data_IF_619789611787
#
_entry.id   IF_619789611787
#
_cell.length_a   1.000
_cell.length_b   1.000
_cell.length_c   1.000
_cell.angle_alpha   90.00
_cell.angle_beta   90.00
_cell.angle_gamma   90.00
#
_symmetry.space_group_name_H-M   'P 1'
#
loop_
_entity.id
_entity.type
_entity.pdbx_description
1 polymer ?
#
# COMPACT_ATOMS: atom_id res chain seq x y z
N UNK A 1 -59.54 -26.81 -12.36
CA UNK A 1 -59.41 -27.21 -10.53
C UNK A 1 -58.16 -26.97 -9.85
N UNK A 2 -57.81 -26.02 -9.79
CA UNK A 2 -57.95 -25.10 -8.11
C UNK A 2 -57.34 -25.36 -7.05
N UNK A 3 -55.44 -24.73 -7.14
CA UNK A 3 -56.00 -24.29 -5.64
C UNK A 3 -55.07 -22.99 -5.14
N UNK A 4 -54.89 -22.27 -5.77
CA UNK A 4 -54.08 -21.10 -5.16
C UNK A 4 -53.72 -20.97 -3.67
N UNK A 5 -51.99 -21.11 -3.12
CA UNK A 5 -51.93 -20.60 -1.93
C UNK A 5 -50.94 -19.37 -1.79
N UNK A 6 -51.33 -18.05 -1.34
CA UNK A 6 -50.82 -16.75 -1.00
C UNK A 6 -50.15 -17.38 0.17
N UNK A 7 -48.83 -17.14 -0.35
CA UNK A 7 -48.06 -16.71 1.37
C UNK A 7 -47.66 -15.10 1.49
N UNK A 8 -48.19 -14.93 2.43
CA UNK A 8 -48.16 -13.61 3.04
C UNK A 8 -46.25 -13.30 3.37
N UNK A 9 -45.64 -12.00 2.47
CA UNK A 9 -44.93 -11.60 3.01
C UNK A 9 -44.97 -10.61 4.15
N UNK A 10 -44.40 -11.33 5.42
CA UNK A 10 -44.12 -10.44 6.39
C UNK A 10 -43.41 -9.53 6.91
N UNK A 11 -43.50 -7.96 6.70
CA UNK A 11 -42.60 -7.12 6.55
C UNK A 11 -42.05 -7.18 8.05
N UNK A 12 -40.91 -7.01 8.01
CA UNK A 12 -40.18 -6.98 9.67
C UNK A 12 -39.63 -5.57 9.83
N UNK A 13 -39.64 -4.65 10.49
CA UNK A 13 -39.84 -3.65 10.25
C UNK A 13 -38.80 -3.58 11.43
N UNK A 14 -37.52 -2.46 10.94
CA UNK A 14 -36.47 -2.16 12.11
C UNK A 14 -36.59 -1.75 13.23
N UNK A 15 -36.00 -1.98 14.38
CA UNK A 15 -36.38 -1.89 15.47
C UNK A 15 -35.23 -0.73 15.78
N UNK A 16 -35.92 0.50 16.28
CA UNK A 16 -35.16 1.91 16.68
C UNK A 16 -34.71 1.47 17.99
N UNK A 17 -32.94 1.55 18.14
CA UNK A 17 -32.04 1.54 19.07
C UNK A 17 -32.12 2.60 20.21
N UNK A 18 -32.76 2.53 21.12
CA UNK A 18 -33.30 3.75 22.20
C UNK A 18 -31.92 4.20 22.56
N UNK A 19 -31.52 5.53 22.45
CA UNK A 19 -30.29 6.14 22.95
C UNK A 19 -30.61 6.52 24.48
N UNK A 20 -29.86 6.06 24.99
CA UNK A 20 -29.37 6.15 26.36
C UNK A 20 -29.77 7.85 26.78
N UNK A 21 -30.36 8.25 27.54
CA UNK A 21 -30.38 9.63 28.13
C UNK A 21 -29.17 9.63 29.07
N UNK A 22 -28.20 10.35 29.17
CA UNK A 22 -27.27 10.66 30.18
C UNK A 22 -28.02 11.63 31.25
N UNK A 23 -28.01 11.27 32.38
CA UNK A 23 -28.45 11.08 33.75
C UNK A 23 -27.44 12.08 34.36
N UNK A 24 -27.83 13.49 34.22
CA UNK A 24 -27.26 15.29 34.37
C UNK A 24 -27.04 14.85 36.14
N UNK A 25 -26.37 14.73 37.28
CA UNK A 25 -26.45 14.97 38.23
C UNK A 25 -26.52 16.36 38.73
N UNK A 26 -27.25 16.66 39.59
CA UNK A 26 -27.78 17.94 39.74
C UNK A 26 -26.65 18.35 40.62
N UNK A 27 -25.73 18.87 40.37
CA UNK A 27 -24.92 20.23 41.01
C UNK A 27 -25.42 20.77 41.88
N UNK A 28 -25.78 21.30 43.42
CA UNK A 28 -26.06 21.61 44.29
C UNK A 28 -25.79 23.37 44.25
N UNK A 29 -26.76 24.00 44.05
CA UNK A 29 -26.62 25.71 43.46
C UNK A 29 -26.74 25.99 44.69
N UNK A 30 -25.59 26.09 45.20
CA UNK A 30 -25.26 27.31 45.99
C UNK A 30 -25.60 28.73 45.87
N UNK A 31 -26.45 29.38 46.78
CA UNK A 31 -27.65 30.29 46.18
C UNK A 31 -26.58 31.55 46.45
N UNK A 32 -26.50 32.05 45.04
CA UNK A 32 -25.65 33.16 44.71
C UNK A 32 -25.93 34.32 45.63
N UNK A 33 -25.71 35.05 46.36
CA UNK A 33 -25.90 36.48 47.00
C UNK A 33 -25.67 37.10 46.28
N UNK A 34 -27.01 38.30 46.00
CA UNK A 34 -26.96 38.78 44.98
C UNK A 34 -26.17 40.39 45.38
N UNK A 35 -25.49 41.42 44.85
CA UNK A 35 -24.65 42.43 45.11
C UNK A 35 -25.39 43.56 45.52
N UNK A 36 -25.62 43.97 47.44
CA UNK A 36 -26.57 45.00 47.20
C UNK A 36 -27.29 44.75 48.93
N UNK A 37 -27.56 43.56 49.69
CA UNK A 37 -28.03 43.78 50.83
C UNK A 37 -27.19 44.42 51.66
N UNK A 38 -28.15 44.88 52.62
CA UNK A 38 -27.39 45.76 53.74
C UNK A 38 -26.77 44.93 54.76
N UNK A 39 -25.20 44.75 54.92
CA UNK A 39 -24.59 44.07 56.49
C UNK A 39 -25.22 44.47 57.41
N UNK A 40 -25.64 44.16 58.53
CA UNK A 40 -25.69 44.09 59.77
C UNK A 40 -24.91 45.48 60.07
N UNK A 41 -25.27 45.93 61.50
CA UNK A 41 -24.35 46.83 62.32
C UNK A 41 -22.96 46.51 62.98
N UNK A 42 -22.32 45.46 62.54
CA UNK A 42 -21.25 45.25 63.31
C UNK A 42 -19.91 44.02 61.94
N UNK A 43 -20.16 44.42 60.68
CA UNK A 43 -19.69 43.90 59.63
C UNK A 43 -18.36 44.55 59.09
N UNK A 44 -17.22 44.58 58.20
CA UNK A 44 -16.54 45.45 57.99
C UNK A 44 -16.53 45.50 56.70
N UNK A 45 -17.04 46.57 55.99
CA UNK A 45 -16.86 46.40 54.04
C UNK A 45 -16.23 45.53 53.79
N UNK A 46 -16.81 44.66 52.96
CA UNK A 46 -16.23 43.24 52.08
C UNK A 46 -16.14 44.38 50.87
N UNK A 47 -14.27 44.79 50.82
CA UNK A 47 -13.48 44.53 50.07
C UNK A 47 -13.78 43.90 47.83
N UNK A 48 -14.11 44.63 47.29
CA UNK A 48 -14.52 43.68 45.80
C UNK A 48 -12.79 43.91 45.58
N UNK A 49 -12.67 42.28 45.71
CA UNK A 49 -11.05 42.20 44.61
C UNK A 49 -11.93 42.06 43.33
N UNK A 50 -11.11 43.31 42.54
CA UNK A 50 -11.26 43.03 41.05
C UNK A 50 -10.20 42.01 40.67
N UNK A 51 -11.15 41.25 39.79
CA UNK A 51 -10.02 39.96 39.19
C UNK A 51 -8.80 40.58 38.56
N UNK A 52 -7.71 40.03 38.80
CA UNK A 52 -6.24 40.69 38.11
C UNK A 52 -6.79 40.11 36.57
N UNK A 53 -6.47 41.86 35.56
CA UNK A 53 -6.86 41.94 34.46
C UNK A 53 -5.71 41.13 33.67
N UNK A 54 -6.40 39.63 33.00
CA UNK A 54 -5.60 39.24 32.13
C UNK A 54 -5.05 40.05 31.19
N UNK A 55 -4.03 40.05 31.21
CA UNK A 55 -2.56 40.76 30.19
C UNK A 55 -3.11 39.62 28.52
N UNK A 56 -2.89 40.25 27.71
CA UNK A 56 -3.74 39.73 26.41
C UNK A 56 -2.59 38.62 26.65
N UNK A 57 -1.87 37.35 26.31
CA UNK A 57 -1.19 36.93 25.96
C UNK A 57 -0.71 36.92 24.54
N UNK A 58 1.01 37.13 24.75
CA UNK A 58 1.58 37.77 23.43
C UNK A 58 1.93 36.60 22.33
N UNK A 59 0.79 36.18 21.83
CA UNK A 59 1.17 35.00 20.55
C UNK A 59 1.87 35.12 19.89
N UNK A 60 2.63 36.52 19.27
CA UNK A 60 3.30 36.62 18.47
C UNK A 60 4.50 35.73 18.47
N UNK A 61 5.34 36.03 19.73
CA UNK A 61 6.55 35.15 19.63
C UNK A 61 6.68 33.72 19.25
N UNK A 62 4.97 33.08 19.44
CA UNK A 62 5.19 31.56 19.48
C UNK A 62 4.46 31.59 18.29
N UNK A 63 3.64 32.27 17.16
CA UNK A 63 3.79 32.22 15.63
C UNK A 63 4.96 32.73 14.98
N UNK A 64 5.94 33.60 15.64
CA UNK A 64 7.20 33.71 14.71
C UNK A 64 7.88 32.10 14.78
N UNK A 65 7.74 31.60 15.86
CA UNK A 65 9.00 30.06 15.94
C UNK A 65 7.80 29.19 15.28
N UNK A 66 6.85 29.02 14.97
CA UNK A 66 6.11 28.11 13.94
C UNK A 66 6.44 28.62 12.76
N UNK A 67 6.64 29.79 12.44
CA UNK A 67 6.74 30.22 11.23
C UNK A 67 8.12 30.20 10.92
N UNK A 68 9.30 30.53 11.10
CA UNK A 68 10.97 30.09 11.49
C UNK A 68 11.07 28.48 11.61
N UNK A 69 10.09 28.01 12.33
CA UNK A 69 10.42 26.14 11.99
C UNK A 69 9.85 25.33 10.77
N UNK A 70 8.82 26.27 10.05
CA UNK A 70 8.07 25.97 9.04
C UNK A 70 9.10 26.24 7.83
N UNK A 71 9.57 27.74 7.92
CA UNK A 71 10.73 27.86 6.97
C UNK A 71 11.78 27.51 6.64
N UNK A 72 12.57 27.24 8.54
CA UNK A 72 13.77 26.09 8.28
C UNK A 72 13.39 24.67 7.71
N UNK A 73 12.52 24.09 8.14
CA UNK A 73 11.81 22.46 8.02
C UNK A 73 11.78 23.02 6.08
N UNK A 74 11.18 23.76 5.39
CA UNK A 74 10.98 23.94 4.09
C UNK A 74 12.25 24.10 3.40
N UNK A 75 13.27 24.97 4.09
CA UNK A 75 14.64 25.50 3.41
C UNK A 75 15.81 23.49 3.65
N UNK A 76 15.08 23.11 4.34
CA UNK A 76 15.65 21.89 4.90
C UNK A 76 15.53 20.71 3.39
N UNK A 77 14.30 20.38 3.41
CA UNK A 77 13.50 19.84 2.69
C UNK A 77 13.47 19.90 1.10
N UNK A 78 13.85 21.63 0.71
CA UNK A 78 14.36 22.00 -0.45
C UNK A 78 16.03 21.51 -0.51
N UNK A 79 16.75 21.86 0.21
CA UNK A 79 17.95 21.05 -0.16
C UNK A 79 17.75 19.34 0.11
N UNK A 80 17.57 19.41 0.41
CA UNK A 80 17.76 17.63 0.75
C UNK A 80 17.11 17.08 -0.70
N UNK A 81 15.91 18.04 -1.13
CA UNK A 81 15.36 17.44 -2.64
C UNK A 81 16.52 17.52 -3.54
N UNK A 82 17.12 18.65 -3.38
CA UNK A 82 17.97 19.42 -4.21
C UNK A 82 19.35 18.36 -4.46
N UNK A 83 19.61 18.37 -3.27
CA UNK A 83 20.91 17.09 -3.22
C UNK A 83 20.64 16.09 -3.55
N UNK A 84 19.14 15.09 -3.48
CA UNK A 84 18.80 14.13 -3.74
C UNK A 84 19.00 14.31 -5.59
N UNK A 85 18.42 15.22 -6.08
CA UNK A 85 17.79 15.24 -7.55
C UNK A 85 19.18 15.41 -8.24
N UNK A 86 19.91 16.16 -7.21
CA UNK A 86 21.30 16.16 -7.89
C UNK A 86 22.14 15.06 -7.88
N UNK A 87 22.46 14.06 -6.66
CA UNK A 87 22.76 13.10 -6.52
C UNK A 87 22.25 11.85 -7.95
N UNK A 88 21.08 11.99 -7.94
CA UNK A 88 20.55 11.08 -8.83
C UNK A 88 20.61 11.41 -10.48
N UNK A 89 21.11 12.92 -10.55
CA UNK A 89 21.73 13.64 -12.04
C UNK A 89 22.86 13.34 -12.28
N UNK A 90 24.07 12.86 -11.32
CA UNK A 90 25.78 12.33 -11.03
C UNK A 90 25.37 11.04 -10.81
N UNK A 91 24.46 10.24 -10.80
CA UNK A 91 24.53 9.04 -10.89
C UNK A 91 25.42 8.64 -12.05
N UNK A 92 26.18 7.61 -11.69
CA UNK A 92 27.03 7.33 -13.16
C UNK A 92 26.00 6.25 -13.85
N UNK A 93 25.91 6.51 -15.40
CA UNK A 93 24.82 6.16 -15.96
C UNK A 93 25.26 4.20 -15.71
N UNK A 94 24.42 3.08 -15.26
CA UNK A 94 24.27 1.92 -14.48
C UNK A 94 24.13 1.32 -16.39
N UNK A 95 25.70 1.21 -16.79
CA UNK A 95 26.10 0.29 -18.34
C UNK A 95 25.21 -0.65 -18.53
N UNK A 96 24.61 -0.21 -19.12
CA UNK A 96 22.63 -0.90 -19.34
C UNK A 96 21.88 -0.23 -19.52
N UNK A 97 21.64 0.95 -20.43
CA UNK A 97 20.63 2.13 -21.18
C UNK A 97 19.23 2.27 -20.03
N UNK A 98 19.35 3.29 -19.85
CA UNK A 98 18.31 3.96 -18.51
C UNK A 98 16.73 3.52 -19.08
N UNK A 99 16.84 2.13 -18.12
CA UNK A 99 15.10 2.26 -17.86
C UNK A 99 13.91 3.35 -17.49
N UNK A 100 13.66 3.51 -19.12
CA UNK A 100 12.57 4.32 -18.83
C UNK A 100 12.82 5.80 -19.77
N UNK A 101 13.92 5.84 -20.80
CA UNK A 101 14.52 6.88 -21.46
C UNK A 101 14.14 6.00 -23.16
N UNK A 102 13.79 5.15 -23.60
CA UNK A 102 13.27 3.97 -24.54
C UNK A 102 11.94 4.42 -25.05
N UNK A 103 11.85 4.78 -26.41
CA UNK A 103 10.97 5.20 -27.40
C UNK A 103 10.07 3.93 -27.53
N UNK A 104 10.57 2.90 -27.66
CA UNK A 104 10.13 1.44 -27.52
C UNK A 104 10.16 0.24 -26.74
N UNK A 105 9.57 -0.57 -26.07
CA UNK A 105 9.40 -1.55 -24.80
C UNK A 105 11.08 -2.57 -25.55
N UNK A 106 11.70 -3.02 -24.39
CA UNK A 106 12.50 -4.51 -24.73
C UNK A 106 12.21 -5.60 -24.86
N UNK A 107 10.88 -5.94 -25.10
CA UNK A 107 10.32 -7.07 -25.64
C UNK A 107 8.62 -6.76 -26.00
N UNK A 108 8.47 -7.69 -26.91
CA UNK A 108 6.83 -7.54 -27.39
C UNK A 108 5.70 -8.02 -26.43
N UNK A 109 4.70 -7.73 -26.49
CA UNK A 109 3.63 -8.65 -25.75
C UNK A 109 3.70 -10.19 -26.27
N UNK A 110 3.88 -10.52 -27.67
CA UNK A 110 4.30 -11.73 -28.18
C UNK A 110 5.48 -12.17 -28.09
N UNK A 111 6.53 -11.83 -27.42
CA UNK A 111 7.78 -12.38 -27.23
C UNK A 111 8.08 -12.53 -26.02
N UNK A 112 6.95 -12.03 -24.90
CA UNK A 112 7.21 -12.25 -23.46
C UNK A 112 6.02 -11.75 -22.71
N UNK A 113 5.12 -12.57 -22.31
CA UNK A 113 4.20 -12.84 -21.49
C UNK A 113 4.33 -11.93 -19.91
N UNK A 114 3.69 -10.67 -19.68
CA UNK A 114 4.02 -10.12 -17.98
C UNK A 114 2.58 -10.42 -17.52
N UNK A 115 2.61 -10.79 -16.29
CA UNK A 115 1.17 -10.54 -15.55
C UNK A 115 2.04 -9.59 -14.21
N UNK A 116 0.73 -8.71 -13.95
CA UNK A 116 1.12 -7.84 -12.92
C UNK A 116 0.39 -9.11 -11.90
N UNK A 117 1.07 -9.03 -10.40
CA UNK A 117 0.19 -9.43 -9.31
C UNK A 117 0.38 -8.40 -8.19
N UNK A 118 -0.76 -7.76 -8.03
CA UNK A 118 -1.08 -6.23 -7.31
C UNK A 118 -2.40 -7.12 -6.13
N UNK A 119 -2.56 -6.26 -5.00
CA UNK A 119 -2.82 -6.63 -3.81
C UNK A 119 -2.07 -5.80 -2.29
N UNK A 120 -2.77 -5.39 -1.57
CA UNK A 120 -2.35 -4.80 -0.37
C UNK A 120 -0.90 -5.79 0.46
N UNK A 121 -0.18 -5.15 1.29
CA UNK A 121 0.65 -5.75 2.33
C UNK A 121 -0.04 -7.43 2.77
N UNK A 122 0.30 -8.50 3.00
CA UNK A 122 -0.08 -9.36 3.91
C UNK A 122 -1.67 -10.09 2.76
N UNK A 123 -1.82 -9.74 1.59
CA UNK A 123 -2.87 -9.93 1.28
C UNK A 123 -3.07 -11.75 0.60
N UNK A 124 -1.56 -12.51 0.96
CA UNK A 124 -1.08 -13.54 0.02
C UNK A 124 -0.22 -13.82 -1.81
N UNK A 125 0.03 -12.82 -1.68
CA UNK A 125 0.53 -12.59 -3.53
C UNK A 125 1.11 -13.42 -3.72
N UNK A 126 2.42 -13.81 -2.61
CA UNK A 126 3.67 -14.57 -2.64
C UNK A 126 3.21 -16.17 -2.53
N UNK A 127 2.34 -16.25 -1.73
CA UNK A 127 2.27 -17.74 -1.66
C UNK A 127 0.77 -18.33 -2.56
N UNK A 128 0.61 -17.55 -3.42
CA UNK A 128 -0.44 -17.25 -5.00
C UNK A 128 0.63 -17.51 -5.91
N UNK A 129 1.69 -17.15 -6.31
CA UNK A 129 2.79 -16.96 -7.12
C UNK A 129 3.79 -18.36 -6.92
N UNK A 130 3.67 -18.61 -5.53
CA UNK A 130 4.54 -19.95 -5.75
C UNK A 130 3.68 -21.15 -6.43
N UNK A 131 2.56 -21.41 -6.46
CA UNK A 131 1.69 -22.11 -6.87
C UNK A 131 1.81 -21.95 -8.84
N UNK A 132 1.32 -20.85 -8.75
CA UNK A 132 1.39 -20.28 -10.17
C UNK A 132 2.64 -20.98 -11.05
N UNK A 133 3.80 -20.84 -10.61
CA UNK A 133 5.53 -21.01 -10.75
C UNK A 133 5.13 -22.82 -11.08
N UNK A 134 4.97 -23.41 -10.48
CA UNK A 134 4.72 -24.27 -10.39
C UNK A 134 3.63 -24.98 -11.07
N UNK A 135 2.49 -24.75 -11.33
CA UNK A 135 1.47 -25.43 -12.15
C UNK A 135 1.70 -24.56 -13.75
N UNK A 136 2.13 -23.17 -13.99
CA UNK A 136 2.56 -22.41 -15.25
C UNK A 136 2.83 -22.13 -15.84
N UNK A 137 4.51 -22.58 -15.21
CA UNK A 137 5.90 -22.32 -15.39
C UNK A 137 6.57 -20.99 -15.68
N UNK A 138 5.58 -20.14 -15.02
CA UNK A 138 5.75 -18.65 -14.51
C UNK A 138 7.09 -18.63 -13.84
N UNK A 139 7.95 -17.76 -13.71
CA UNK A 139 9.30 -17.14 -13.59
C UNK A 139 8.43 -15.81 -12.25
N UNK A 140 8.87 -16.02 -11.18
CA UNK A 140 8.03 -14.97 -10.12
C UNK A 140 9.58 -14.28 -10.06
N UNK A 141 9.44 -12.68 -10.01
CA UNK A 141 9.93 -11.59 -9.64
C UNK A 141 9.17 -10.89 -8.83
N UNK A 142 9.73 -11.24 -7.45
CA UNK A 142 8.96 -10.31 -6.64
C UNK A 142 9.62 -8.69 -6.38
N UNK A 143 9.07 -7.56 -6.52
CA UNK A 143 9.79 -6.30 -6.44
C UNK A 143 10.40 -6.01 -4.88
N UNK A 144 9.65 -6.60 -4.13
CA UNK A 144 10.07 -6.45 -2.86
C UNK A 144 11.32 -7.43 -2.31
N UNK A 145 11.31 -8.37 -2.99
CA UNK A 145 12.67 -8.91 -2.93
C UNK A 145 13.50 -9.02 -3.51
N UNK A 146 13.68 -8.34 -4.69
CA UNK A 146 14.88 -7.88 -5.66
C UNK A 146 15.55 -6.62 -4.70
N UNK A 147 14.15 -5.62 -4.31
CA UNK A 147 15.19 -4.40 -3.54
C UNK A 147 15.52 -4.57 -2.22
N UNK A 148 14.88 -5.83 -1.62
CA UNK A 148 16.12 -6.54 -0.32
C UNK A 148 16.92 -7.05 -0.93
N UNK A 149 17.54 -7.74 -1.99
CA UNK A 149 18.30 -7.97 -2.35
C UNK A 149 19.47 -6.96 -2.85
N UNK A 150 19.15 -6.12 -3.55
CA UNK A 150 19.65 -4.55 -4.21
C UNK A 150 20.15 -3.94 -2.46
N UNK A 151 19.22 -4.37 -1.44
CA UNK A 151 19.45 -3.53 -0.12
C UNK A 151 20.95 -4.02 0.43
N UNK A 152 20.89 -5.41 0.39
CA UNK A 152 22.01 -6.25 1.21
C UNK A 152 22.94 -6.07 0.62
N UNK A 153 23.02 -6.19 -0.91
CA UNK A 153 24.07 -6.73 -1.96
C UNK A 153 25.32 -5.72 -1.63
N UNK A 154 26.79 -6.43 -1.44
CA UNK A 154 27.60 -5.54 -1.00
C UNK A 154 28.04 -4.42 -2.10
N UNK A 155 28.62 -3.35 -2.22
CA UNK A 155 28.82 -1.91 -2.93
C UNK A 155 27.55 -1.83 -3.28
N UNK A 156 26.53 -1.81 -2.84
CA UNK A 156 25.07 -1.34 -3.57
C UNK A 156 25.08 0.01 -3.73
N UNK A 157 24.84 0.88 -4.72
CA UNK A 157 24.81 2.56 -4.53
C UNK A 157 23.40 3.13 -4.39
N UNK A 158 22.61 1.64 -4.48
CA UNK A 158 21.24 2.32 -3.98
C UNK A 158 21.00 1.67 -2.54
N UNK A 159 21.86 0.75 -1.74
CA UNK A 159 21.21 -0.08 -0.70
C UNK A 159 20.88 0.94 0.69
N UNK A 160 21.49 1.78 1.05
CA UNK A 160 21.04 2.47 2.00
C UNK A 160 19.83 3.53 1.57
N UNK A 161 19.87 3.84 0.65
CA UNK A 161 18.39 4.80 -0.07
C UNK A 161 17.36 3.50 0.09
N UNK A 162 17.35 2.42 -0.57
CA UNK A 162 16.43 1.64 -0.40
C UNK A 162 15.88 0.80 1.17
N UNK A 163 16.98 0.70 2.02
CA UNK A 163 16.89 0.56 3.33
C UNK A 163 15.23 1.99 4.03
N UNK A 164 15.91 2.56 3.76
CA UNK A 164 15.03 4.15 3.95
C UNK A 164 13.49 3.81 3.52
N UNK A 165 13.78 3.75 2.65
CA UNK A 165 12.24 4.17 1.76
C UNK A 165 11.49 2.40 2.31
N UNK A 166 12.03 0.99 2.36
CA UNK A 166 11.33 0.19 2.94
C UNK A 166 11.27 0.17 4.62
N UNK A 167 12.14 1.12 5.10
CA UNK A 167 11.18 1.67 6.92
C UNK A 167 10.63 2.46 7.20
N UNK A 168 10.37 3.48 6.00
CA UNK A 168 9.36 4.31 5.86
C UNK A 168 7.90 3.98 5.30
N UNK A 169 8.33 2.67 4.74
CA UNK A 169 6.84 2.20 3.86
C UNK A 169 6.61 3.00 2.58
N UNK A 170 7.63 3.12 2.37
CA UNK A 170 7.23 4.56 1.33
C UNK A 170 7.80 3.54 -0.24
N UNK A 171 7.49 4.51 -1.65
CA UNK A 171 7.77 3.78 -2.33
C UNK A 171 9.35 4.06 -3.12
N UNK A 172 10.08 3.06 -3.27
CA UNK A 172 11.21 3.40 -4.10
C UNK A 172 11.31 3.84 -5.26
N UNK A 173 12.12 5.13 -6.08
CA UNK A 173 12.07 5.81 -7.38
C UNK A 173 11.84 4.85 -8.30
N UNK A 174 10.98 4.83 -8.90
CA UNK A 174 10.46 4.05 -10.56
C UNK A 174 11.99 3.38 -10.69
N UNK A 175 13.00 4.55 -11.16
CA UNK A 175 14.08 4.12 -12.06
C UNK A 175 15.08 3.05 -11.60
N UNK A 176 14.95 2.67 -10.43
CA UNK A 176 15.63 1.59 -9.71
C UNK A 176 14.86 0.46 -9.63
N UNK A 177 13.58 0.49 -9.13
CA UNK A 177 12.29 -0.74 -9.86
C UNK A 177 12.62 -1.36 -10.61
N UNK A 178 12.75 -0.65 -11.50
CA UNK A 178 12.18 -0.64 -12.94
C UNK A 178 13.41 -1.60 -13.40
N UNK A 179 14.56 -0.94 -13.46
CA UNK A 179 15.99 -1.46 -13.55
C UNK A 179 16.15 -2.95 -12.65
N UNK A 180 15.85 -2.91 -11.61
CA UNK A 180 15.84 -4.32 -11.31
C UNK A 180 15.04 -5.66 -11.78
N UNK A 181 13.91 -4.79 -11.76
CA UNK A 181 13.01 -5.59 -12.49
C UNK A 181 13.36 -5.80 -14.10
N UNK A 182 13.83 -5.28 -14.88
CA UNK A 182 14.74 -5.70 -16.17
C UNK A 182 16.11 -6.50 -16.15
N UNK A 183 16.62 -6.22 -15.20
CA UNK A 183 17.56 -6.88 -14.91
C UNK A 183 17.38 -8.39 -14.73
N UNK A 184 16.68 -8.46 -13.55
CA UNK A 184 16.13 -10.00 -13.36
C UNK A 184 15.27 -10.83 -14.35
N UNK A 185 14.60 -10.43 -15.25
CA UNK A 185 14.19 -10.19 -16.65
C UNK A 185 14.65 -11.29 -17.72
N UNK A 186 16.13 -10.49 -17.93
CA UNK A 186 17.03 -10.63 -18.74
C UNK A 186 17.43 -11.93 -18.32
N UNK A 187 18.25 -11.65 -16.94
CA UNK A 187 18.84 -12.94 -16.62
C UNK A 187 17.98 -14.11 -16.49
N UNK A 188 17.08 -13.79 -16.07
CA UNK A 188 15.99 -15.37 -16.28
C UNK A 188 15.57 -15.73 -17.92
N UNK A 189 15.92 -14.81 -18.81
CA UNK A 189 15.58 -15.68 -20.05
C UNK A 189 16.96 -16.10 -20.84
N UNK A 190 18.21 -15.59 -20.55
CA UNK A 190 19.81 -15.57 -20.77
C UNK A 190 19.73 -16.86 -20.10
N UNK A 191 19.61 -17.27 -19.11
CA UNK A 191 19.55 -18.34 -18.48
C UNK A 191 19.14 -19.76 -18.39
N UNK A 192 18.02 -19.62 -19.30
CA UNK A 192 17.11 -20.28 -20.19
C UNK A 192 16.29 -21.34 -19.01
N UNK A 193 15.98 -20.71 -17.70
CA UNK A 193 15.17 -21.65 -16.85
C UNK A 193 14.06 -20.82 -16.95
N UNK A 194 13.62 -19.85 -18.01
CA UNK A 194 12.22 -19.26 -18.44
C UNK A 194 12.05 -19.76 -19.80
N UNK A 195 11.84 -20.48 -20.30
CA UNK A 195 11.42 -21.61 -21.58
C UNK A 195 10.41 -21.16 -22.09
N UNK A 196 8.78 -20.48 -21.28
CA UNK A 196 8.06 -20.17 -21.97
C UNK A 196 7.86 -18.62 -21.72
N UNK A 197 9.06 -17.93 -21.42
CA UNK A 197 9.04 -16.14 -21.02
C UNK A 197 7.99 -15.42 -20.37
N UNK A 198 7.12 -16.50 -19.37
CA UNK A 198 6.17 -16.72 -18.51
C UNK A 198 6.63 -15.60 -17.31
N UNK A 199 6.45 -14.63 -17.12
CA UNK A 199 6.81 -13.28 -15.93
C UNK A 199 5.43 -13.16 -14.64
N UNK A 200 5.53 -13.42 -13.60
CA UNK A 200 4.70 -12.85 -12.43
C UNK A 200 5.32 -11.70 -12.04
N UNK A 201 5.13 -10.38 -12.08
CA UNK A 201 5.53 -9.55 -11.34
C UNK A 201 5.08 -8.69 -10.17
N UNK A 202 5.20 -9.26 -8.79
CA UNK A 202 4.58 -9.41 -7.84
C UNK A 202 4.93 -7.81 -6.55
N UNK A 203 3.98 -7.06 -6.66
CA UNK A 203 3.70 -5.68 -5.50
C UNK A 203 4.44 -4.53 -6.67
N UNK A 204 4.21 -4.85 -7.94
CA UNK A 204 4.64 -3.94 -9.09
C UNK A 204 3.46 -3.90 -9.95
N UNK A 205 3.07 -2.89 -10.94
CA UNK A 205 3.47 -1.17 -9.53
C UNK A 205 2.68 -1.04 -9.15
N UNK A 206 3.32 -0.09 -8.10
CA UNK A 206 2.55 0.57 -7.13
C UNK A 206 2.00 2.18 -7.39
N UNK A 207 2.78 2.66 -8.23
CA UNK A 207 2.52 3.81 -8.66
C UNK A 207 2.13 4.17 -10.73
N UNK A 208 1.26 5.07 -10.50
CA UNK A 208 0.83 4.91 -12.00
C UNK A 208 2.24 5.32 -13.36
N UNK A 209 3.25 6.46 -12.59
CA UNK A 209 4.31 6.04 -13.41
C UNK A 209 5.17 5.11 -13.40
N UNK A 210 5.60 4.64 -12.67
CA UNK A 210 5.61 2.96 -12.25
C UNK A 210 5.33 2.31 -13.51
N UNK A 211 4.23 2.35 -13.58
CA UNK A 211 3.02 1.46 -14.94
C UNK A 211 3.32 1.81 -16.16
N UNK A 212 3.57 2.84 -16.34
CA UNK A 212 3.57 3.38 -17.85
C UNK A 212 5.19 3.29 -17.92
N UNK A 213 5.94 3.72 -17.08
CA UNK A 213 7.29 3.74 -17.06
C UNK A 213 8.08 1.98 -17.83
N UNK A 214 7.15 0.97 -17.30
CA UNK A 214 7.28 0.09 -17.39
C UNK A 214 7.07 -0.55 -18.47
N UNK A 215 5.59 -0.46 -19.17
CA UNK A 215 5.53 -1.10 -20.41
C UNK A 215 5.55 -0.50 -21.43
N UNK A 216 6.43 0.89 -21.50
CA UNK A 216 6.92 1.63 -22.38
C UNK A 216 8.55 1.29 -22.64
N UNK A 217 9.13 1.20 -21.02
CA UNK A 217 10.42 0.88 -21.62
C UNK A 217 10.89 -0.80 -21.64
N UNK A 218 10.35 -1.82 -20.94
CA UNK A 218 10.40 -2.70 -20.76
C UNK A 218 9.58 -4.03 -21.36
N UNK A 219 7.90 -3.82 -21.32
CA UNK A 219 7.26 -4.80 -21.79
C UNK A 219 6.08 -4.63 -21.02
N UNK A 220 4.75 -4.64 -22.25
CA UNK A 220 3.48 -4.56 -21.96
C UNK A 220 2.62 -5.33 -21.28
N UNK A 221 2.21 -5.12 -20.09
CA UNK A 221 1.66 -6.55 -19.74
C UNK A 221 0.65 -6.76 -19.68
N UNK A 222 -0.06 -8.22 -20.00
CA UNK A 222 -1.60 -8.64 -20.67
C UNK A 222 -2.50 -8.57 -19.48
N UNK A 223 -2.32 -8.50 -18.52
CA UNK A 223 -3.52 -8.08 -17.58
C UNK A 223 -2.90 -8.14 -16.12
N UNK A 224 -3.68 -8.20 -14.92
CA UNK A 224 -3.66 -7.68 -13.75
C UNK A 224 -4.01 -8.61 -12.65
N UNK A 225 -3.52 -9.46 -12.08
CA UNK A 225 -4.09 -10.29 -11.17
C UNK A 225 -4.12 -9.75 -9.32
N UNK A 226 -5.54 -8.86 -9.21
CA UNK A 226 -5.66 -7.83 -7.80
C UNK A 226 -6.08 -8.88 -6.48
N UNK A 227 -5.39 -9.55 -6.04
CA UNK A 227 -5.67 -9.63 -4.89
C UNK A 227 -6.65 -8.83 -3.85
N UNK A 228 -8.09 -8.74 -3.84
CA UNK A 228 -8.90 -7.92 -2.37
C UNK A 228 -8.91 -8.61 -1.19
N UNK A 229 -8.35 -7.54 -0.50
CA UNK A 229 -8.32 -8.36 1.04
C UNK A 229 -8.42 -7.18 1.98
N UNK A 230 -9.59 -7.52 2.65
CA UNK A 230 -9.59 -6.13 4.12
C UNK A 230 -8.57 -5.96 4.81
N UNK A 231 -8.29 -4.93 5.29
CA UNK A 231 -7.16 -4.39 6.16
C UNK A 231 -6.81 -5.48 7.32
N UNK A 232 -8.08 -5.28 8.35
CA UNK A 232 -8.26 -6.32 9.12
C UNK A 232 -7.15 -7.97 8.73
N UNK A 233 -7.52 -8.82 7.78
CA UNK A 233 -7.28 -9.68 7.98
C UNK A 233 -5.56 -9.71 7.13
N UNK A 234 -5.10 -8.93 6.63
CA UNK A 234 -3.81 -8.34 6.14
C UNK A 234 -3.32 -7.79 7.30
N UNK A 235 -3.38 -7.38 8.41
CA UNK A 235 -3.01 -6.95 9.67
C UNK A 235 -2.54 -8.18 10.42
N UNK A 236 -3.45 -9.08 10.67
CA UNK A 236 -3.41 -10.12 11.09
C UNK A 236 -2.17 -11.34 10.64
N UNK A 237 -2.50 -11.23 9.11
CA UNK A 237 -1.77 -12.18 8.39
C UNK A 237 -0.21 -11.44 8.52
N UNK A 238 0.30 -10.24 8.19
CA UNK A 238 1.47 -9.67 8.57
C UNK A 238 2.47 -9.47 10.07
N UNK A 239 1.44 -9.75 10.98
CA UNK A 239 1.74 -9.24 12.16
C UNK A 239 2.40 -10.48 12.94
N UNK A 240 1.35 -12.29 12.31
CA UNK A 240 2.00 -13.35 12.68
C UNK A 240 3.38 -13.76 11.60
N UNK A 241 3.55 -13.04 10.46
CA UNK A 241 4.61 -13.19 9.95
C UNK A 241 5.74 -12.70 9.93
N UNK A 242 5.14 -11.54 11.05
CA UNK A 242 6.37 -10.52 11.74
C UNK A 242 7.12 -11.67 12.42
N UNK A 243 6.75 -12.51 13.28
CA UNK A 243 7.15 -13.50 14.50
C UNK A 243 8.62 -14.34 13.66
N UNK A 244 8.23 -15.38 12.85
CA UNK A 244 8.98 -15.45 12.07
C UNK A 244 9.68 -15.20 10.40
N UNK A 245 9.53 -14.19 9.93
CA UNK A 245 9.85 -13.71 8.72
C UNK A 245 11.24 -12.85 8.93
N UNK A 246 11.57 -12.76 10.00
CA UNK A 246 12.54 -11.46 10.16
C UNK A 246 12.89 -10.28 9.83
N UNK A 247 11.54 -9.93 9.08
CA UNK A 247 11.36 -8.82 8.03
C UNK A 247 11.06 -7.45 9.28
N UNK A 248 11.94 -6.43 8.85
CA UNK A 248 12.10 -5.54 9.44
C UNK A 248 10.55 -4.32 9.69
N UNK A 249 9.94 -4.75 8.20
CA UNK A 249 9.02 -3.86 7.80
C UNK A 249 7.43 -4.35 8.35
N UNK A 250 7.67 -5.92 9.19
CA UNK A 250 6.57 -6.45 9.55
C UNK A 250 5.97 -5.78 11.06
N UNK A 251 6.43 -4.93 11.74
CA UNK A 251 6.11 -3.87 12.88
C UNK A 251 4.84 -3.59 12.40
N UNK A 252 3.70 -2.89 13.60
CA UNK A 252 2.84 -2.76 13.77
C UNK A 252 2.56 -0.78 12.79
N UNK A 253 3.36 -0.05 13.19
CA UNK A 253 3.94 1.07 12.68
C UNK A 253 3.90 1.02 10.91
N UNK A 254 5.38 0.09 10.56
CA UNK A 254 5.12 -0.06 9.43
C UNK A 254 4.24 -0.44 8.58
N UNK A 255 3.55 -1.42 9.15
CA UNK A 255 2.36 -2.14 8.71
C UNK A 255 1.02 -0.86 8.42
N UNK A 256 1.06 0.07 9.34
CA UNK A 256 -0.02 0.63 9.23
C UNK A 256 0.84 2.25 7.97
N UNK A 257 2.08 2.52 7.87
CA UNK A 257 2.25 3.01 7.05
C UNK A 257 1.89 2.40 5.63
N UNK A 258 2.72 1.30 5.52
CA UNK A 258 2.49 0.21 4.37
C UNK A 258 1.15 0.36 3.66
N UNK A 259 0.13 0.55 4.49
CA UNK A 259 -1.74 0.56 4.30
C UNK A 259 -1.47 1.61 3.43
N UNK A 260 -1.49 2.93 3.92
CA UNK A 260 -1.78 4.13 3.90
C UNK A 260 -0.66 4.25 2.11
N UNK A 261 0.10 3.67 1.93
CA UNK A 261 0.91 4.06 0.83
C UNK A 261 0.12 3.22 -0.42
N UNK A 262 -0.30 1.92 0.01
CA UNK A 262 -1.12 0.97 -0.87
C UNK A 262 -2.49 1.59 -1.07
N UNK A 263 -3.14 2.06 -0.34
CA UNK A 263 -4.56 2.52 -0.51
C UNK A 263 -4.16 4.44 -1.66
N UNK A 264 -3.21 5.37 -1.31
CA UNK A 264 -2.85 5.99 -1.73
C UNK A 264 -2.32 6.07 -3.10
N UNK A 265 -1.49 5.10 -3.36
CA UNK A 265 -0.87 5.00 -4.48
C UNK A 265 -1.25 3.67 -5.51
N UNK A 266 -0.84 2.47 -4.97
CA UNK A 266 -1.43 1.35 -5.76
C UNK A 266 -2.89 1.18 -6.13
N UNK A 267 -3.92 1.48 -5.12
CA UNK A 267 -5.53 1.27 -5.75
C UNK A 267 -5.43 2.21 -7.19
N UNK A 268 -4.97 3.71 -7.13
CA UNK A 268 -5.42 4.20 -8.12
C UNK A 268 -5.04 3.23 -9.47
N UNK A 269 -3.14 2.80 -9.60
CA UNK A 269 -2.82 1.78 -10.64
C UNK A 269 -3.90 0.81 -10.82
N UNK A 270 -4.55 -0.14 -9.84
CA UNK A 270 -5.94 -1.19 -10.22
C UNK A 270 -7.15 -0.35 -10.71
N UNK A 271 -7.09 1.03 -10.24
CA UNK A 271 -8.20 1.41 -10.94
C UNK A 271 -8.28 2.07 -12.47
N UNK A 272 -7.08 2.04 -12.86
CA UNK A 272 -6.62 2.46 -14.33
C UNK A 272 -6.63 1.33 -14.93
N UNK A 273 -5.94 0.19 -14.30
CA UNK A 273 -6.41 -1.02 -15.19
C UNK A 273 -7.50 -1.82 -15.23
N UNK A 274 -8.49 -1.82 -14.57
CA UNK A 274 -9.80 -1.49 -14.37
C UNK A 274 -10.58 -1.17 -15.11
N UNK A 275 -10.37 0.13 -15.62
CA UNK A 275 -10.93 0.92 -16.56
C UNK A 275 -10.85 0.31 -18.20
N UNK A 276 -9.76 -0.63 -18.00
CA UNK A 276 -8.86 -0.56 -19.47
C UNK A 276 -9.35 -2.40 -19.63
N UNK A 277 -10.29 -2.92 -18.27
CA UNK A 277 -10.59 -4.53 -18.55
C UNK A 277 -9.20 -5.60 -18.51
N UNK A 278 -8.03 -4.63 -18.13
CA UNK A 278 -6.98 -5.58 -17.65
C UNK A 278 -6.47 -5.85 -16.25
N UNK A 279 -7.86 -5.83 -15.27
CA UNK A 279 -8.30 -6.44 -13.67
C UNK A 279 -8.69 -7.91 -13.85
N UNK A 280 -8.15 -8.70 -13.32
CA UNK A 280 -8.33 -9.85 -12.75
C UNK A 280 -8.69 -9.84 -10.70
N UNK A 281 -10.26 -9.57 -10.66
CA UNK A 281 -9.99 -9.33 -9.07
C UNK A 281 -10.02 -10.81 -8.52
N UNK A 282 -9.73 -11.03 -7.35
CA UNK A 282 -9.81 -12.37 -6.48
C UNK A 282 -9.91 -11.99 -5.08
N UNK A 283 -11.03 -12.66 -4.43
CA UNK A 283 -11.14 -12.33 -3.20
C UNK A 283 -10.54 -13.31 -2.45
N UNK A 284 -9.49 -12.44 -2.02
CA UNK A 284 -8.43 -12.95 -0.70
C UNK A 284 -7.90 -13.31 0.60
N UNK A 285 -9.65 -13.20 1.06
CA UNK A 285 -9.97 -13.52 2.80
C UNK A 285 -9.65 -15.08 2.52
N UNK A 286 -10.52 -15.80 1.54
CA UNK A 286 -10.45 -17.13 1.97
C UNK A 286 -9.51 -18.12 1.83
N UNK A 287 -9.12 -19.04 2.58
CA UNK A 287 -8.22 -19.74 2.43
C UNK A 287 -7.64 -20.10 1.54
N UNK A 288 -6.34 -20.24 1.44
CA UNK A 288 -4.94 -20.41 0.28
C UNK A 288 -5.62 -21.11 -1.02
N UNK A 289 -6.22 -22.67 -0.75
CA UNK A 289 -6.37 -23.20 -1.65
C UNK A 289 -7.83 -23.04 -2.34
N UNK A 290 -8.53 -22.21 -1.97
CA UNK A 290 -9.48 -21.47 -2.25
C UNK A 290 -9.14 -20.35 -3.34
N UNK A 291 -8.59 -19.76 -2.89
CA UNK A 291 -8.06 -18.86 -3.44
C UNK A 291 -7.66 -18.86 -4.47
N UNK A 292 -7.03 -20.14 -4.48
CA UNK A 292 -5.86 -20.93 -5.81
C UNK A 292 -6.92 -20.88 -6.72
N UNK A 293 -7.98 -21.87 -6.98
CA UNK A 293 -8.79 -22.33 -7.36
C UNK A 293 -9.73 -21.65 -8.11
N UNK A 294 -9.70 -20.21 -7.71
CA UNK A 294 -10.77 -18.89 -8.05
C UNK A 294 -9.36 -18.42 -9.00
N UNK A 295 -8.11 -18.56 -8.41
CA UNK A 295 -7.31 -17.82 -9.50
C UNK A 295 -7.18 -18.56 -11.17
N UNK A 296 -6.92 -20.16 -10.51
CA UNK A 296 -7.17 -21.13 -11.79
C UNK A 296 -8.38 -20.90 -12.85
N UNK A 297 -9.51 -20.68 -12.30
CA UNK A 297 -10.51 -20.08 -13.21
C UNK A 297 -10.29 -19.01 -14.13
N UNK A 298 -9.62 -17.89 -13.14
CA UNK A 298 -10.06 -16.69 -13.69
C UNK A 298 -8.91 -16.51 -15.15
N UNK A 299 -8.16 -17.49 -14.65
CA UNK A 299 -6.43 -17.30 -15.56
C UNK A 299 -7.43 -18.36 -17.07
N UNK A 300 -7.67 -19.48 -16.80
CA UNK A 300 -8.63 -20.21 -17.59
C UNK A 300 -9.51 -19.52 -18.50
N UNK A 301 -9.93 -18.36 -17.77
CA UNK A 301 -10.89 -17.27 -18.80
C UNK A 301 -10.16 -16.61 -19.77
N UNK A 302 -9.19 -15.60 -19.03
CA UNK A 302 -8.24 -14.74 -20.08
C UNK A 302 -7.16 -15.57 -20.77
N UNK A 303 -7.41 -17.13 -21.06
CA UNK A 303 -6.57 -17.83 -22.32
C UNK A 303 -5.33 -18.52 -21.74
N UNK A 304 -5.09 -18.24 -20.66
CA UNK A 304 -3.82 -18.52 -19.81
C UNK A 304 -4.06 -20.01 -19.15
N UNK A 305 -2.75 -20.54 -19.46
CA UNK A 305 -3.04 -22.27 -19.12
C UNK A 305 -2.30 -23.16 -18.61
N UNK A 306 -2.32 -23.82 -17.77
CA UNK A 306 -1.30 -24.60 -17.29
C UNK A 306 -0.46 -25.62 -18.00
N UNK A 307 0.61 -25.65 -17.90
CA UNK A 307 1.89 -26.47 -18.18
C UNK A 307 1.37 -27.86 -17.77
N UNK A 308 1.21 -28.51 -19.39
CA UNK A 308 1.20 -30.19 -19.16
C UNK A 308 1.96 -30.84 -18.68
N UNK A 309 1.86 -31.07 -17.60
CA UNK A 309 3.20 -31.89 -17.03
C UNK A 309 3.95 -33.39 -17.54
N UNK A 310 3.22 -33.64 -18.78
CA UNK A 310 3.15 -35.05 -19.25
C UNK A 310 3.84 -34.81 -20.32
N UNK A 311 4.32 -33.32 -21.28
CA UNK A 311 5.19 -33.41 -22.08
C UNK A 311 6.60 -33.38 -21.40
N UNK A 312 6.71 -33.28 -20.07
CA UNK A 312 8.01 -32.94 -19.39
C UNK A 312 8.79 -34.11 -19.58
N UNK A 313 7.84 -35.05 -19.25
CA UNK A 313 9.09 -36.90 -18.59
C UNK A 313 9.18 -37.32 -20.22
N UNK A 314 9.09 -37.01 -21.31
CA UNK A 314 9.33 -37.67 -22.61
C UNK A 314 10.66 -36.75 -23.26
N UNK A 315 11.61 -35.70 -22.96
CA UNK A 315 12.20 -35.79 -23.55
C UNK A 315 13.73 -35.66 -22.43
N UNK A 316 13.33 -36.35 -21.17
CA UNK A 316 14.39 -36.69 -20.47
C UNK A 316 14.71 -38.66 -20.64
N UNK A 317 13.98 -38.58 -21.42
CA UNK A 317 14.18 -40.55 -22.02
C UNK A 317 15.13 -40.51 -22.91
#
# INVERSE_FOLDING_TARGET
MSLLSRQRILLRQPQFFATRAFTSSRVNASRLRQPGEPTGPNEPPTHIRTPPSKSPLKVWPILAILGLGTYLFNQIWQRTSEAFASSLANMPAIEGTAAGSRSSPLWSSDEVTVLFVLGGPGAGKGTQCTKLVSDYGFKHLSAGDLLREEQDRAGSEFGEMIKTYIKEGTIVPMEVTVQLLENAMKSSIESGENHGKLFLIDGFPRKLDQAHAFERSVCPSKFTIFFDCSEAVMEKRLLHRGETSGRADDNPESIRKRFRTFVETSMPVVKEFESQDRVVKINAEQEPDQVYRDVQEKLKERGVKPINLTFVQTQAS
#
